data_IF_689238069712
#
_entry.id   IF_689238069712
#
_cell.length_a   1.000
_cell.length_b   1.000
_cell.length_c   1.000
_cell.angle_alpha   90.00
_cell.angle_beta   90.00
_cell.angle_gamma   90.00
#
_symmetry.space_group_name_H-M   'P 1'
#
loop_
_entity.id
_entity.type
_entity.pdbx_description
1 polymer ?
#
# COMPACT_ATOMS: atom_id res chain seq x y z
N UNK A 1 16.53 34.58 -4.78
CA UNK A 1 17.29 33.52 -4.99
C UNK A 1 18.66 33.97 -4.23
N UNK A 2 19.84 33.56 -3.61
CA UNK A 2 20.98 33.61 -3.09
C UNK A 2 22.32 33.00 -3.83
N UNK A 3 22.82 33.80 -4.38
CA UNK A 3 24.15 32.94 -4.98
C UNK A 3 24.11 31.26 -5.16
N UNK A 4 24.01 30.73 -3.49
CA UNK A 4 24.16 29.11 -3.11
C UNK A 4 22.89 28.56 -3.95
N UNK A 5 21.38 29.36 -3.94
CA UNK A 5 20.45 28.88 -4.68
C UNK A 5 20.25 28.72 -5.85
N UNK A 6 21.04 29.51 -6.69
CA UNK A 6 21.15 29.94 -8.08
C UNK A 6 22.09 28.72 -8.70
N UNK A 7 23.67 28.45 -8.08
CA UNK A 7 24.25 27.35 -7.80
C UNK A 7 23.59 25.96 -8.19
N UNK A 8 22.39 25.66 -6.96
CA UNK A 8 22.22 24.40 -7.44
C UNK A 8 21.06 24.08 -8.08
N UNK A 9 20.03 25.51 -8.64
CA UNK A 9 19.48 24.86 -9.85
C UNK A 9 20.34 24.54 -10.88
N UNK A 10 21.10 25.03 -11.04
CA UNK A 10 22.15 25.42 -12.00
C UNK A 10 22.99 24.03 -12.60
N UNK A 11 22.93 23.79 -11.08
CA UNK A 11 23.57 22.42 -10.97
C UNK A 11 22.23 20.73 -11.09
N UNK A 12 21.17 20.94 -11.48
CA UNK A 12 20.10 20.53 -11.67
C UNK A 12 19.59 19.85 -10.60
N UNK A 13 19.33 20.47 -9.24
CA UNK A 13 18.39 20.40 -8.71
C UNK A 13 17.30 20.99 -8.38
N UNK A 14 16.45 20.07 -8.73
CA UNK A 14 14.69 20.61 -9.03
C UNK A 14 13.72 21.89 -7.97
N UNK A 15 14.65 21.79 -7.01
CA UNK A 15 14.35 22.58 -5.94
C UNK A 15 15.30 23.06 -5.06
N UNK A 16 15.67 24.41 -4.88
CA UNK A 16 17.05 24.68 -4.23
C UNK A 16 17.02 24.58 -2.57
N UNK A 17 15.37 24.33 -2.24
CA UNK A 17 15.23 24.58 -0.80
C UNK A 17 15.12 23.03 -0.47
N UNK A 18 15.75 21.47 -0.85
CA UNK A 18 15.66 20.76 -0.03
C UNK A 18 17.31 20.38 0.63
N UNK A 19 18.59 20.45 -0.28
CA UNK A 19 19.49 20.67 0.55
C UNK A 19 19.59 21.58 1.94
N UNK A 20 18.76 22.32 1.87
CA UNK A 20 18.38 23.47 3.33
C UNK A 20 18.15 22.62 4.37
N UNK A 21 17.36 21.98 4.20
CA UNK A 21 16.26 20.86 4.88
C UNK A 21 16.84 19.43 5.52
N UNK A 22 16.46 19.08 7.00
CA UNK A 22 17.00 17.84 7.04
C UNK A 22 15.96 17.46 8.04
N UNK A 23 16.17 15.93 7.84
CA UNK A 23 15.10 15.02 8.62
C UNK A 23 13.63 15.26 8.73
N UNK A 24 12.73 15.37 9.27
CA UNK A 24 11.48 15.08 9.12
C UNK A 24 10.89 16.35 8.12
N UNK A 25 11.44 17.16 8.83
CA UNK A 25 11.08 18.49 8.04
C UNK A 25 11.17 18.55 6.31
N UNK A 26 12.36 17.91 6.01
CA UNK A 26 12.75 17.44 4.62
C UNK A 26 11.60 16.78 4.10
N UNK A 27 11.28 15.65 4.90
CA UNK A 27 10.25 14.53 4.27
C UNK A 27 8.90 15.43 4.28
N UNK A 28 8.29 15.72 5.35
CA UNK A 28 7.32 16.60 4.90
C UNK A 28 7.12 18.09 3.84
N UNK A 29 8.23 18.13 3.67
CA UNK A 29 8.47 19.97 2.43
C UNK A 29 8.53 19.01 1.09
N UNK A 30 8.89 17.64 1.28
CA UNK A 30 9.06 17.03 0.09
C UNK A 30 7.39 16.50 -0.11
N UNK A 31 6.77 15.93 0.76
CA UNK A 31 5.83 15.17 0.15
C UNK A 31 4.80 16.45 -0.31
N UNK A 32 4.95 17.84 0.27
CA UNK A 32 4.15 18.94 -0.28
C UNK A 32 4.35 18.86 -1.18
N UNK A 33 5.49 19.53 -1.35
CA UNK A 33 6.07 19.84 -2.59
C UNK A 33 5.62 19.31 -4.02
N UNK A 34 5.51 17.66 -3.81
CA UNK A 34 4.89 16.50 -4.43
C UNK A 34 3.51 16.52 -4.74
N UNK A 35 2.98 17.10 -4.06
CA UNK A 35 1.73 17.43 -3.99
C UNK A 35 1.26 18.54 -4.62
N UNK A 36 1.61 19.66 -4.56
CA UNK A 36 1.58 20.71 -5.73
C UNK A 36 1.96 20.52 -6.64
N UNK A 37 3.03 19.76 -7.05
CA UNK A 37 3.77 19.68 -8.38
C UNK A 37 2.32 18.43 -9.20
N UNK A 38 2.19 17.76 -8.45
CA UNK A 38 1.15 16.82 -8.70
C UNK A 38 -0.41 17.68 -9.62
N UNK A 39 -0.81 18.05 -8.43
CA UNK A 39 -1.88 18.96 -8.31
C UNK A 39 -1.85 20.17 -9.72
N UNK A 40 -0.72 20.46 -10.13
CA UNK A 40 -0.27 21.30 -11.32
C UNK A 40 -0.27 20.66 -12.65
N UNK A 41 -0.60 19.62 -12.52
CA UNK A 41 -0.55 18.26 -13.74
C UNK A 41 0.80 18.23 -14.05
N UNK A 42 1.77 17.80 -13.11
CA UNK A 42 3.65 17.39 -12.69
C UNK A 42 3.39 15.58 -13.00
N UNK A 43 4.18 15.20 -13.39
CA UNK A 43 4.42 13.89 -14.10
C UNK A 43 4.31 12.93 -12.38
N UNK A 44 3.62 12.35 -11.89
CA UNK A 44 3.94 11.36 -10.33
C UNK A 44 4.71 10.11 -10.44
N UNK A 45 5.74 9.98 -11.47
CA UNK A 45 6.42 8.60 -11.94
C UNK A 45 7.67 9.12 -11.12
N UNK A 46 8.05 8.40 -10.07
CA UNK A 46 9.37 8.19 -9.04
C UNK A 46 8.94 9.11 -7.86
N UNK A 47 7.57 9.49 -7.45
CA UNK A 47 7.20 10.07 -6.33
C UNK A 47 6.35 8.85 -5.63
N UNK A 48 6.92 8.04 -4.53
CA UNK A 48 5.79 7.26 -3.98
C UNK A 48 4.89 7.22 -3.29
N UNK A 49 4.67 8.21 -3.09
CA UNK A 49 3.07 9.06 -2.53
C UNK A 49 2.38 9.26 -3.45
N UNK A 50 2.65 9.75 -4.72
CA UNK A 50 2.14 10.36 -6.06
C UNK A 50 1.50 9.15 -6.80
N UNK A 51 2.38 8.14 -6.63
CA UNK A 51 2.51 7.08 -7.55
C UNK A 51 1.01 6.10 -6.88
N UNK A 52 1.12 6.32 -5.51
CA UNK A 52 0.09 5.63 -4.77
C UNK A 52 -1.63 5.89 -5.16
N UNK A 53 -1.38 7.04 -4.95
CA UNK A 53 -2.79 8.44 -5.41
C UNK A 53 -3.36 7.84 -6.87
N UNK A 54 -2.52 7.31 -7.74
CA UNK A 54 -2.53 6.79 -8.91
C UNK A 54 -2.72 5.63 -9.00
N UNK A 55 -2.39 4.54 -8.31
CA UNK A 55 -2.83 3.49 -7.83
C UNK A 55 -4.24 2.74 -7.43
N UNK A 56 -4.68 3.75 -6.48
CA UNK A 56 -5.90 3.66 -6.07
C UNK A 56 -7.11 4.58 -6.61
N UNK A 57 -6.26 5.71 -7.34
CA UNK A 57 -7.66 5.99 -8.35
C UNK A 57 -8.07 4.92 -9.89
N UNK A 58 -6.68 4.18 -10.62
CA UNK A 58 -7.23 2.72 -11.47
C UNK A 58 -7.66 1.73 -10.29
N UNK A 59 -7.75 1.49 -9.24
CA UNK A 59 -8.30 0.57 -8.43
C UNK A 59 -9.46 0.64 -8.00
N UNK A 60 -9.88 2.11 -8.02
CA UNK A 60 -11.02 2.53 -7.57
C UNK A 60 -12.20 2.48 -8.82
N UNK A 61 -11.61 2.56 -9.86
CA UNK A 61 -12.26 2.58 -11.23
C UNK A 61 -12.66 0.96 -11.20
N UNK A 62 -12.00 -0.26 -10.90
CA UNK A 62 -12.06 -1.57 -10.99
C UNK A 62 -13.23 -1.82 -9.71
N UNK A 63 -12.70 -1.42 -8.76
CA UNK A 63 -14.01 -1.43 -7.80
C UNK A 63 -15.20 -1.32 -7.92
N UNK A 64 -15.70 -0.20 -8.51
CA UNK A 64 -16.52 0.70 -8.92
C UNK A 64 -17.86 -0.40 -9.82
N UNK A 65 -16.84 -0.99 -10.79
CA UNK A 65 -17.18 -2.26 -12.08
C UNK A 65 -17.57 -3.44 -11.24
N UNK A 66 -17.22 -3.72 -10.15
CA UNK A 66 -17.29 -4.99 -9.86
C UNK A 66 -17.31 -5.15 -7.99
N UNK A 67 -17.96 -4.39 -7.46
CA UNK A 67 -18.33 -4.34 -6.16
C UNK A 67 -18.51 -5.28 -5.04
N UNK A 68 -19.14 -6.64 -5.52
CA UNK A 68 -19.77 -7.35 -4.49
C UNK A 68 -18.73 -8.85 -4.50
N UNK A 69 -18.21 -9.24 -6.12
CA UNK A 69 -17.28 -10.16 -6.00
C UNK A 69 -16.02 -10.09 -7.22
N UNK A 70 -15.41 -8.71 -6.79
CA UNK A 70 -14.29 -8.70 -7.63
C UNK A 70 -13.97 -8.90 -8.96
N UNK A 71 -12.82 -8.74 -9.46
CA UNK A 71 -12.67 -9.46 -11.00
C UNK A 71 -11.95 -10.67 -10.79
N UNK A 72 -11.67 -11.44 -9.52
CA UNK A 72 -10.88 -12.38 -9.63
C UNK A 72 -9.62 -12.18 -10.17
N UNK A 73 -8.53 -13.36 -9.67
CA UNK A 73 -7.28 -13.56 -9.34
C UNK A 73 -6.62 -12.84 -10.50
N UNK A 74 -7.65 -14.02 -11.84
CA UNK A 74 -6.34 -13.87 -13.12
C UNK A 74 -6.13 -12.69 -13.74
N UNK A 75 -7.44 -11.81 -13.59
CA UNK A 75 -7.53 -10.57 -14.29
C UNK A 75 -6.94 -9.09 -13.70
N UNK A 76 -6.80 -9.39 -12.92
CA UNK A 76 -6.50 -8.28 -11.33
C UNK A 76 -5.14 -7.21 -12.49
N UNK A 77 -4.16 -8.05 -13.18
CA UNK A 77 -3.14 -7.25 -13.83
C UNK A 77 -4.14 -6.36 -15.02
N UNK A 78 -4.58 -7.24 -15.63
CA UNK A 78 -5.39 -6.71 -16.95
C UNK A 78 -6.30 -5.72 -16.75
N UNK A 79 -7.03 -5.84 -15.51
CA UNK A 79 -8.19 -4.51 -15.03
C UNK A 79 -7.19 -3.69 -14.52
N UNK A 80 -6.31 -3.47 -13.92
CA UNK A 80 -5.24 -2.53 -13.88
C UNK A 80 -4.53 -1.53 -15.01
N UNK A 81 -4.59 -2.63 -16.12
CA UNK A 81 -3.64 -2.20 -17.34
C UNK A 81 -5.45 -0.83 -17.76
N UNK A 82 -6.07 -1.65 -17.99
CA UNK A 82 -7.56 -1.07 -18.66
C UNK A 82 -7.85 0.31 -17.88
N UNK A 83 -7.55 -0.02 -16.51
CA UNK A 83 -8.01 1.47 -15.60
C UNK A 83 -6.85 2.48 -15.44
N UNK A 84 -5.81 2.24 -16.12
CA UNK A 84 -4.55 3.24 -15.90
C UNK A 84 -5.40 3.80 -17.77
N UNK A 85 -5.14 3.26 -18.58
CA UNK A 85 -5.36 4.37 -19.37
C UNK A 85 -6.88 4.46 -19.89
N UNK A 86 -8.29 3.75 -18.59
CA UNK A 86 -9.13 4.68 -18.80
C UNK A 86 -9.18 5.89 -17.84
N UNK A 87 -8.15 6.35 -17.14
CA UNK A 87 -8.34 7.54 -16.23
C UNK A 87 -6.77 8.25 -17.00
N UNK A 88 -6.50 8.13 -18.09
CA UNK A 88 -5.72 8.93 -18.40
C UNK A 88 -4.60 9.06 -17.96
N UNK A 89 -3.94 8.09 -16.64
CA UNK A 89 -2.74 8.93 -16.29
C UNK A 89 -1.44 9.38 -16.83
N UNK A 90 -0.67 10.12 -16.18
CA UNK A 90 0.31 10.67 -16.72
C UNK A 90 1.91 9.53 -16.18
N UNK A 91 1.22 8.73 -15.16
CA UNK A 91 1.96 7.73 -15.26
C UNK A 91 2.77 6.88 -16.17
N UNK A 92 4.24 6.65 -16.12
CA UNK A 92 4.99 5.97 -16.90
C UNK A 92 4.60 4.05 -16.80
N UNK A 93 4.02 3.68 -17.93
CA UNK A 93 3.33 2.70 -17.96
C UNK A 93 4.66 1.22 -17.20
N UNK A 94 5.98 1.63 -17.11
CA UNK A 94 6.91 1.14 -16.11
C UNK A 94 6.34 1.01 -14.66
N UNK A 95 5.47 1.95 -14.41
CA UNK A 95 5.06 2.28 -13.08
C UNK A 95 3.75 1.90 -12.76
N UNK A 96 3.20 1.55 -13.84
CA UNK A 96 1.43 0.44 -13.53
C UNK A 96 1.69 -0.45 -12.87
N UNK A 97 1.66 -0.33 -11.64
CA UNK A 97 1.46 -0.94 -10.22
C UNK A 97 0.13 -1.43 -9.83
N UNK A 98 -0.15 -2.56 -8.67
CA UNK A 98 -1.12 -2.85 -7.98
C UNK A 98 -1.36 -1.73 -6.72
N UNK A 99 -2.37 -1.93 -6.12
CA UNK A 99 -2.95 -0.68 -4.78
C UNK A 99 -1.64 -0.18 -4.00
N UNK A 100 -0.73 -1.51 -3.77
CA UNK A 100 -0.46 -0.98 -2.86
C UNK A 100 -0.51 -1.15 -1.11
N UNK A 101 -1.70 -1.82 -1.30
CA UNK A 101 -3.08 -2.08 -0.02
C UNK A 101 -3.73 -3.24 -0.11
N UNK A 102 -3.49 -4.02 1.03
CA UNK A 102 -4.04 -5.80 1.03
C UNK A 102 -5.12 -5.57 1.09
N UNK A 103 -5.72 -4.45 2.11
CA UNK A 103 -7.23 -4.51 1.85
C UNK A 103 -7.79 -4.07 0.68
N UNK A 104 -7.40 -3.05 0.07
CA UNK A 104 -7.71 -2.55 -1.16
C UNK A 104 -7.66 -3.99 -2.31
N UNK A 105 -6.82 -4.33 -2.39
CA UNK A 105 -6.12 -5.75 -3.36
C UNK A 105 -6.77 -6.80 -3.02
N UNK A 106 -7.50 -6.98 -1.87
CA UNK A 106 -8.71 -8.04 -1.61
C UNK A 106 -9.66 -7.77 -2.18
N UNK A 107 -10.05 -6.64 -1.68
CA UNK A 107 -11.29 -6.06 -2.26
C UNK A 107 -11.62 -5.89 -4.21
N UNK A 108 -10.47 -5.23 -4.61
CA UNK A 108 -10.15 -5.24 -6.13
C UNK A 108 -10.59 -6.70 -6.06
N UNK A 109 -10.14 -7.64 -5.87
CA UNK A 109 -10.28 -9.37 -6.41
C UNK A 109 -11.23 -10.17 -6.30
N UNK A 110 -11.83 -9.80 -4.48
CA UNK A 110 -12.77 -10.51 -4.68
C UNK A 110 -14.05 -9.91 -4.13
N UNK A 111 -14.20 -8.36 -4.37
CA UNK A 111 -15.29 -7.84 -4.04
C UNK A 111 -15.37 -7.42 -2.55
N UNK A 112 -16.63 -6.77 -1.95
CA UNK A 112 -16.75 -7.18 -0.97
C UNK A 112 -17.10 -8.00 -0.08
N UNK A 113 -17.25 -9.26 -0.97
CA UNK A 113 -17.84 -10.52 0.13
C UNK A 113 -15.98 -11.21 0.42
N UNK A 114 -15.26 -11.14 -0.48
CA UNK A 114 -14.11 -11.59 -0.10
C UNK A 114 -13.56 -10.85 0.91
N UNK A 115 -13.19 -9.48 0.69
CA UNK A 115 -13.06 -8.53 2.11
C UNK A 115 -13.66 -9.01 3.22
N UNK A 116 -15.19 -9.15 3.89
CA UNK A 116 -15.50 -9.34 4.38
C UNK A 116 -14.96 -10.67 5.14
N UNK A 117 -15.16 -11.71 4.56
CA UNK A 117 -14.55 -12.54 4.68
C UNK A 117 -13.03 -12.57 5.39
N UNK A 118 -12.43 -11.88 4.66
CA UNK A 118 -10.59 -11.76 5.01
C UNK A 118 -11.08 -11.09 6.47
N UNK A 119 -12.00 -10.30 6.81
CA UNK A 119 -11.29 -9.76 7.96
C UNK A 119 -11.99 -10.51 8.95
N UNK A 120 -12.86 -11.09 8.89
CA UNK A 120 -14.02 -12.13 9.55
C UNK A 120 -12.47 -13.17 9.51
N UNK A 121 -11.85 -13.86 8.98
CA UNK A 121 -10.49 -14.73 9.16
C UNK A 121 -9.65 -14.13 9.92
N UNK A 122 -9.31 -12.94 9.99
CA UNK A 122 -8.10 -12.50 10.24
C UNK A 122 -8.38 -11.63 12.03
N UNK A 123 -9.67 -11.47 12.25
CA UNK A 123 -10.83 -10.78 13.52
C UNK A 123 -10.63 -12.33 14.42
N UNK A 124 -11.40 -13.49 13.73
CA UNK A 124 -12.04 -14.56 14.67
C UNK A 124 -10.93 -15.19 15.50
N UNK A 125 -9.60 -14.95 15.71
CA UNK A 125 -8.48 -15.79 16.62
C UNK A 125 -8.41 -15.16 17.58
N UNK A 126 -8.79 -13.81 17.33
CA UNK A 126 -9.04 -12.36 18.69
C UNK A 126 -9.50 -13.13 19.78
N UNK A 127 -10.64 -13.25 18.74
CA UNK A 127 -12.33 -13.18 20.11
C UNK A 127 -12.88 -14.98 20.44
N UNK A 128 -11.89 -15.85 19.84
CA UNK A 128 -12.33 -16.91 19.70
C UNK A 128 -11.34 -17.83 20.44
N UNK A 129 -10.05 -17.76 20.33
CA UNK A 129 -8.88 -18.59 20.83
C UNK A 129 -8.78 -18.38 22.50
N UNK A 130 -8.11 -19.27 23.27
CA UNK A 130 -8.11 -19.35 24.61
C UNK A 130 -7.02 -18.12 24.76
N UNK A 131 -6.94 -17.48 25.85
CA UNK A 131 -5.72 -16.04 26.26
C UNK A 131 -5.14 -16.68 26.86
N UNK A 132 -4.15 -17.48 26.47
CA UNK A 132 -2.77 -17.86 26.96
C UNK A 132 -1.46 -17.14 26.79
N UNK A 133 -0.46 -17.61 26.71
CA UNK A 133 0.55 -16.92 26.93
C UNK A 133 1.10 -16.40 25.85
N UNK A 134 0.58 -17.19 24.71
CA UNK A 134 1.25 -16.15 23.57
C UNK A 134 -0.26 -15.29 22.53
N UNK A 135 -1.15 -15.22 23.90
CA UNK A 135 -1.74 -14.16 22.99
C UNK A 135 -1.65 -12.75 23.11
N UNK A 136 -0.86 -12.01 23.85
CA UNK A 136 -0.17 -10.62 23.68
C UNK A 136 0.66 -10.80 22.84
N UNK A 137 1.12 -11.71 22.79
CA UNK A 137 2.62 -12.34 21.55
C UNK A 137 1.29 -12.02 20.10
N UNK A 138 0.39 -12.52 19.97
CA UNK A 138 -0.42 -12.91 18.77
C UNK A 138 -1.38 -11.49 18.62
N UNK A 139 -1.45 -10.79 19.50
CA UNK A 139 -2.32 -9.94 19.60
C UNK A 139 -1.11 -8.65 18.93
N UNK A 140 0.21 -8.41 19.68
CA UNK A 140 1.13 -7.75 18.96
C UNK A 140 1.31 -8.11 17.40
N UNK A 141 1.72 -9.19 16.97
CA UNK A 141 1.98 -9.53 15.36
C UNK A 141 0.90 -9.34 14.76
N UNK A 142 -0.52 -9.47 15.13
CA UNK A 142 -1.90 -9.30 14.39
C UNK A 142 -1.68 -7.59 13.90
N UNK A 143 -1.55 -6.37 15.28
CA UNK A 143 -1.30 -5.25 14.63
C UNK A 143 -0.07 -4.82 13.77
N UNK A 144 1.02 -5.50 13.72
CA UNK A 144 1.80 -4.95 12.99
C UNK A 144 1.61 -5.67 11.63
N UNK A 145 1.03 -7.04 10.97
CA UNK A 145 0.45 -7.11 9.98
C UNK A 145 -1.04 -6.30 9.64
N UNK A 146 -1.05 -6.19 10.31
CA UNK A 146 -2.70 -5.23 10.02
C UNK A 146 -2.00 -3.56 9.58
N UNK A 147 -0.96 -3.07 10.69
CA UNK A 147 -0.51 -1.91 9.92
C UNK A 147 0.24 -2.08 8.86
N UNK A 148 0.95 -2.81 8.52
CA UNK A 148 1.74 -3.49 6.97
C UNK A 148 0.88 -3.92 5.94
N UNK A 149 -0.15 -4.04 5.96
CA UNK A 149 -1.77 -4.21 5.18
C UNK A 149 -2.22 -3.16 4.95
N UNK A 150 -1.96 -1.56 4.67
CA UNK A 150 -2.03 -0.47 4.83
C UNK A 150 -1.49 -0.13 3.59
N UNK A 151 -0.02 -0.43 3.93
CA UNK A 151 0.88 0.54 3.15
C UNK A 151 1.81 -0.82 2.10
N UNK A 152 1.46 -2.25 2.10
CA UNK A 152 1.90 -2.55 1.11
C UNK A 152 1.00 -4.47 0.84
N UNK A 153 1.09 -5.05 -0.37
CA UNK A 153 0.38 -6.00 -0.84
C UNK A 153 1.62 -7.51 -0.19
N UNK A 154 1.30 -7.04 1.23
CA UNK A 154 2.23 -8.39 2.28
C UNK A 154 1.53 -9.45 1.47
N UNK A 155 0.59 -10.26 1.54
CA UNK A 155 -0.16 -11.48 1.22
C UNK A 155 0.32 -11.86 -0.06
N UNK A 156 0.70 -10.74 -1.21
CA UNK A 156 1.13 -10.98 -2.35
C UNK A 156 2.54 -11.68 -2.93
N UNK A 157 3.32 -11.70 -1.87
CA UNK A 157 4.46 -11.99 -1.80
C UNK A 157 4.52 -12.99 -1.26
N UNK A 158 5.52 -14.15 -1.62
CA UNK A 158 5.97 -15.73 -1.34
C UNK A 158 7.12 -15.50 0.03
N UNK A 159 7.37 -14.34 0.24
CA UNK A 159 7.94 -13.85 1.49
C UNK A 159 7.05 -13.53 2.78
N UNK A 160 6.17 -12.22 2.33
CA UNK A 160 4.72 -12.20 3.30
C UNK A 160 3.87 -13.39 3.71
N UNK A 161 3.89 -14.02 2.75
CA UNK A 161 2.69 -14.96 2.85
C UNK A 161 3.36 -16.22 4.13
N UNK A 162 4.53 -16.48 3.62
CA UNK A 162 5.45 -17.36 4.53
C UNK A 162 5.42 -17.21 5.95
N UNK A 163 5.91 -15.56 6.00
CA UNK A 163 6.12 -15.29 7.20
C UNK A 163 4.82 -14.77 8.41
N UNK A 164 3.73 -14.27 7.16
CA UNK A 164 2.73 -14.67 7.99
C UNK A 164 1.93 -15.40 8.25
N UNK A 165 1.79 -16.53 7.77
CA UNK A 165 1.65 -18.15 7.86
C UNK A 165 2.24 -18.83 8.79
N UNK A 166 3.62 -18.53 9.35
CA UNK A 166 4.34 -19.19 10.04
C UNK A 166 4.02 -18.52 11.35
N UNK A 167 4.17 -17.28 11.55
CA UNK A 167 4.22 -16.72 12.64
C UNK A 167 2.59 -16.33 13.24
N UNK A 168 1.48 -16.59 12.58
CA UNK A 168 -0.16 -16.93 13.14
C UNK A 168 -0.14 -18.21 13.14
N UNK A 169 0.56 -19.26 12.66
CA UNK A 169 -0.15 -20.83 13.32
C UNK A 169 0.99 -20.53 14.04
N UNK A 170 2.01 -20.30 14.37
CA UNK A 170 2.50 -20.72 15.67
C UNK A 170 2.52 -19.82 17.19
N UNK A 171 1.94 -18.73 16.87
CA UNK A 171 1.28 -18.12 18.10
C UNK A 171 0.19 -18.31 18.53
N UNK A 172 -0.63 -19.01 17.32
CA UNK A 172 -1.89 -19.77 17.60
C UNK A 172 -1.99 -21.00 18.63
N UNK A 173 -1.45 -22.17 18.14
CA UNK A 173 -0.88 -23.18 18.15
C UNK A 173 -0.28 -24.11 18.48
N UNK A 174 1.47 -23.09 18.63
CA UNK A 174 2.68 -23.62 19.31
C UNK A 174 2.70 -23.69 20.65
N UNK A 175 1.25 -23.37 21.58
CA UNK A 175 1.13 -23.63 22.78
C UNK A 175 0.44 -25.05 23.21
N UNK A 176 1.36 -26.04 23.60
CA UNK A 176 0.76 -27.40 23.77
C UNK A 176 0.82 -27.09 25.54
N UNK A 177 -0.31 -27.19 26.10
CA UNK A 177 -0.84 -27.67 27.65
C UNK A 177 -0.52 -28.67 27.78
N UNK A 178 0.84 -29.47 28.50
CA UNK A 178 0.83 -30.50 29.24
C UNK A 178 0.19 -30.63 29.92
#
# INVERSE_FOLDING_TARGET
LTDKEIKLVESGVSNYRFPTQKGLQARVYKILWEFDHYFKGGNPSGNSVMQRLEFWKAGYVIAKQNPIIGVGTGDVKISFYEAYETINTQLQKKYWLRAHNQYFTIFITFGFLGLAWFLVTLFYPVFNFPKNTFWYPYVGFLIIALVSFISEDTLESQIGVTFFAFFNSFLLFGYHKD
#
